data_IF_230492443315
#
_entry.id   IF_230492443315
#
_cell.length_a   1.000
_cell.length_b   1.000
_cell.length_c   1.000
_cell.angle_alpha   90.00
_cell.angle_beta   90.00
_cell.angle_gamma   90.00
#
_symmetry.space_group_name_H-M   'P 1'
#
loop_
_entity.id
_entity.type
_entity.pdbx_description
1 polymer ?
#
# COMPACT_ATOMS: atom_id res chain seq x y z
N UNK A 1 1.49 -4.79 12.64
CA UNK A 1 1.21 -3.21 11.65
C UNK A 1 -0.10 -3.59 10.84
N UNK A 2 -1.03 -2.97 10.99
CA UNK A 2 -1.65 -3.04 10.13
C UNK A 2 -1.97 -2.54 8.47
N UNK A 3 -2.03 -3.87 7.53
CA UNK A 3 -1.94 -2.72 5.96
C UNK A 3 -3.01 -1.83 5.63
N UNK A 4 -4.30 -2.19 5.81
CA UNK A 4 -5.34 -1.19 5.52
C UNK A 4 -6.48 -0.93 6.80
N UNK A 5 -6.87 -0.30 7.14
CA UNK A 5 -8.16 0.12 8.27
C UNK A 5 -9.02 0.39 7.45
N UNK A 6 -10.17 0.02 7.87
CA UNK A 6 -11.21 -0.07 7.23
C UNK A 6 -11.92 1.23 8.39
N UNK A 7 -12.27 2.49 7.24
CA UNK A 7 -12.78 3.15 7.94
C UNK A 7 -14.56 3.18 8.33
N UNK A 8 -15.09 2.54 6.99
CA UNK A 8 -16.31 2.61 6.80
C UNK A 8 -16.51 1.64 5.56
N UNK A 9 -17.69 1.12 6.46
CA UNK A 9 -18.04 -0.08 5.46
C UNK A 9 -19.44 -0.25 5.43
N UNK A 10 -20.14 0.05 4.58
CA UNK A 10 -21.36 0.03 4.40
C UNK A 10 -21.70 -0.73 3.59
N UNK A 11 -23.03 -1.20 2.72
CA UNK A 11 -23.58 -1.97 1.66
C UNK A 11 -23.47 -1.51 0.50
N UNK A 12 -22.83 -0.30 -0.28
CA UNK A 12 -22.93 0.70 -1.01
C UNK A 12 -21.36 1.12 -1.03
N UNK A 13 -20.34 1.24 0.00
CA UNK A 13 -19.26 1.98 0.55
C UNK A 13 -18.52 1.21 0.89
N UNK A 14 -16.76 1.07 0.56
CA UNK A 14 -16.21 0.64 1.38
C UNK A 14 -15.14 1.38 1.28
N UNK A 15 -14.71 2.14 2.54
CA UNK A 15 -13.19 2.72 2.23
C UNK A 15 -12.24 2.26 3.40
N UNK A 16 -11.23 2.28 2.62
CA UNK A 16 -10.09 1.89 3.11
C UNK A 16 -8.99 2.97 3.31
N UNK A 17 -8.30 2.74 4.72
CA UNK A 17 -6.87 3.74 4.67
C UNK A 17 -5.87 3.12 4.93
N UNK A 18 -4.65 3.96 4.79
CA UNK A 18 -3.47 3.31 5.60
C UNK A 18 -2.70 4.77 5.65
N UNK A 19 -2.01 4.55 6.97
CA UNK A 19 -1.42 5.74 7.74
C UNK A 19 -0.22 5.07 8.16
N UNK A 20 0.79 6.10 7.65
CA UNK A 20 2.12 6.02 8.11
C UNK A 20 2.44 5.50 9.67
N UNK A 21 3.23 4.14 9.04
CA UNK A 21 3.63 3.46 10.82
C UNK A 21 4.26 4.01 11.75
N UNK A 22 4.06 3.62 12.58
CA UNK A 22 4.73 4.51 13.57
C UNK A 22 6.53 4.85 13.75
N UNK A 23 7.16 3.63 12.60
CA UNK A 23 8.94 4.17 12.49
C UNK A 23 8.52 5.02 11.91
N UNK A 24 7.91 5.48 10.08
CA UNK A 24 7.90 6.54 9.92
C UNK A 24 7.28 7.91 11.12
N UNK A 25 6.53 7.93 11.48
CA UNK A 25 6.38 9.04 12.68
C UNK A 25 7.56 9.30 13.65
N UNK A 26 8.37 7.59 14.17
CA UNK A 26 9.26 7.90 14.25
C UNK A 26 11.10 8.85 14.19
N UNK A 27 11.19 8.58 12.57
CA UNK A 27 12.07 9.11 12.02
C UNK A 27 11.93 10.77 11.85
N UNK A 28 10.09 11.19 11.34
CA UNK A 28 9.89 12.65 11.52
C UNK A 28 10.17 13.11 12.93
N UNK A 29 9.92 12.72 14.39
CA UNK A 29 10.31 13.11 15.42
C UNK A 29 11.40 13.07 16.16
N UNK A 30 12.33 12.33 15.45
CA UNK A 30 13.75 11.88 15.66
C UNK A 30 14.95 13.04 15.27
N UNK A 31 14.91 13.12 13.53
CA UNK A 31 15.01 14.03 12.78
C UNK A 31 14.89 15.31 12.93
N UNK A 32 13.47 15.48 13.29
CA UNK A 32 13.04 17.04 13.79
C UNK A 32 13.45 17.62 14.84
N UNK A 33 14.07 16.69 15.89
CA UNK A 33 13.86 17.09 17.07
C UNK A 33 15.76 17.31 17.01
N UNK A 34 16.26 16.55 16.21
CA UNK A 34 17.98 16.77 16.14
C UNK A 34 17.81 18.69 15.52
N UNK A 35 17.11 19.05 14.10
CA UNK A 35 16.60 20.05 13.78
C UNK A 35 16.89 21.33 14.99
N UNK A 36 15.63 21.33 15.90
CA UNK A 36 15.63 22.00 17.04
C UNK A 36 17.02 22.25 17.74
N UNK A 37 17.06 21.23 18.03
CA UNK A 37 18.37 20.96 18.89
C UNK A 37 19.54 21.72 18.35
N UNK A 38 19.77 21.68 17.52
CA UNK A 38 21.20 22.24 16.41
C UNK A 38 20.41 23.81 16.46
N UNK A 39 18.95 24.26 15.75
CA UNK A 39 18.62 25.44 15.94
C UNK A 39 18.87 26.00 17.70
N UNK A 40 18.74 25.21 18.75
CA UNK A 40 18.57 25.92 20.17
C UNK A 40 19.76 26.38 20.25
N UNK A 41 20.88 25.02 20.26
CA UNK A 41 22.28 25.03 20.77
C UNK A 41 23.33 26.21 19.81
N UNK A 42 22.70 26.59 18.49
CA UNK A 42 23.59 26.99 18.15
C UNK A 42 23.41 28.70 18.32
N UNK A 43 24.57 28.95 18.50
CA UNK A 43 25.15 30.75 18.62
C UNK A 43 24.65 31.50 17.25
N UNK A 44 24.30 31.52 16.33
CA UNK A 44 24.38 31.64 14.97
C UNK A 44 23.26 32.79 14.71
N UNK A 45 23.16 33.45 13.76
CA UNK A 45 22.15 34.18 13.06
C UNK A 45 20.47 33.71 13.09
N UNK A 46 19.14 34.15 13.48
CA UNK A 46 17.88 33.73 13.47
C UNK A 46 17.94 32.80 12.05
N UNK A 47 18.49 33.66 10.82
CA UNK A 47 18.37 32.65 9.25
C UNK A 47 19.42 31.39 9.56
N UNK A 48 20.23 31.15 9.89
CA UNK A 48 20.57 30.06 10.03
C UNK A 48 20.28 29.06 10.55
N UNK A 49 19.31 29.38 11.97
CA UNK A 49 18.67 28.64 12.74
C UNK A 49 17.04 28.22 12.31
N UNK A 50 16.62 29.22 11.08
CA UNK A 50 15.59 28.43 10.45
C UNK A 50 16.08 27.42 9.06
N UNK A 51 17.16 27.90 8.71
CA UNK A 51 17.36 26.81 7.58
C UNK A 51 17.41 25.30 8.49
N UNK A 52 18.49 25.34 9.54
CA UNK A 52 18.54 24.19 10.01
C UNK A 52 17.44 23.28 10.61
N UNK A 53 16.73 24.46 10.64
CA UNK A 53 15.43 23.53 11.34
C UNK A 53 13.95 23.18 10.11
N UNK A 54 14.28 23.88 9.09
CA UNK A 54 13.49 23.42 8.09
C UNK A 54 14.35 22.50 6.87
N UNK A 55 15.54 22.93 7.17
CA UNK A 55 16.42 21.81 6.61
C UNK A 55 15.86 19.83 7.00
N UNK A 56 16.07 19.96 7.73
CA UNK A 56 16.06 18.87 8.86
C UNK A 56 14.28 18.38 8.72
N UNK A 57 13.54 19.01 8.87
CA UNK A 57 12.53 19.13 8.71
C UNK A 57 11.84 18.29 7.36
N UNK A 58 11.87 19.28 6.35
CA UNK A 58 12.28 18.61 5.05
C UNK A 58 12.54 17.41 4.54
N UNK A 59 13.92 17.46 5.02
CA UNK A 59 14.55 15.65 5.27
C UNK A 59 13.41 14.76 6.17
N UNK A 60 13.23 14.91 7.14
CA UNK A 60 12.07 14.25 7.38
C UNK A 60 10.66 14.04 7.39
N UNK A 61 9.81 14.92 6.32
CA UNK A 61 9.03 14.96 5.88
C UNK A 61 9.14 13.90 4.35
N UNK A 62 10.50 14.24 3.43
CA UNK A 62 11.34 13.41 2.62
C UNK A 62 11.29 11.74 2.74
N UNK A 63 11.48 11.43 4.07
CA UNK A 63 11.59 9.93 4.54
C UNK A 63 9.86 9.45 5.09
N UNK A 64 8.69 10.34 4.60
CA UNK A 64 7.82 9.91 5.67
C UNK A 64 7.04 9.25 4.22
N UNK A 65 6.41 8.13 4.89
CA UNK A 65 6.10 7.09 4.60
C UNK A 65 4.77 7.74 3.26
N UNK A 66 4.29 7.06 2.11
CA UNK A 66 2.91 7.78 1.43
C UNK A 66 1.92 7.55 2.13
N UNK A 67 0.84 8.21 2.76
CA UNK A 67 -0.73 7.92 2.73
C UNK A 67 -1.49 7.15 1.50
N UNK A 68 -1.80 5.91 1.80
CA UNK A 68 -3.18 5.33 0.77
C UNK A 68 -4.84 5.46 1.29
N UNK A 69 -5.09 5.60 0.26
CA UNK A 69 -6.81 5.70 0.71
C UNK A 69 -7.57 4.87 -0.61
N UNK A 70 -8.42 4.32 -0.01
CA UNK A 70 -9.11 3.21 -1.48
C UNK A 70 -10.45 3.24 -0.92
N UNK A 71 -11.71 4.13 -1.86
CA UNK A 71 -12.81 4.27 -1.86
C UNK A 71 -13.37 3.13 -2.63
N UNK A 72 -14.10 2.30 -2.69
CA UNK A 72 -14.89 1.30 -3.30
C UNK A 72 -16.52 2.30 -3.58
N UNK A 73 -17.14 2.89 -4.46
CA UNK A 73 -18.63 3.14 -4.07
C UNK A 73 -19.23 2.58 -5.45
N UNK A 74 -20.43 1.56 -4.78
CA UNK A 74 -21.05 1.00 -5.77
C UNK A 74 -22.21 1.89 -6.43
N UNK A 75 -22.69 2.91 -6.03
CA UNK A 75 -23.50 3.68 -6.02
C UNK A 75 -22.87 4.65 -7.58
N UNK A 76 -22.02 5.24 -7.27
CA UNK A 76 -21.15 5.33 -8.38
C UNK A 76 -20.37 4.57 -9.25
N UNK A 77 -20.07 2.75 -9.39
CA UNK A 77 -19.59 2.04 -9.87
C UNK A 77 -18.25 2.40 -10.05
N UNK A 78 -17.52 3.03 -9.40
CA UNK A 78 -16.01 3.09 -9.27
C UNK A 78 -15.32 3.28 -7.82
N UNK A 79 -14.27 2.56 -8.10
CA UNK A 79 -13.08 2.33 -7.53
C UNK A 79 -11.98 3.42 -7.50
N UNK A 80 -11.72 4.12 -6.14
CA UNK A 80 -10.91 5.12 -6.61
C UNK A 80 -9.74 5.19 -5.26
N UNK A 81 -8.79 4.96 -6.21
CA UNK A 81 -7.46 4.75 -5.38
C UNK A 81 -6.77 5.67 -5.19
N UNK A 82 -6.39 6.59 -4.06
CA UNK A 82 -5.84 7.82 -4.26
C UNK A 82 -4.34 7.10 -3.52
N UNK A 83 -3.36 7.92 -3.93
CA UNK A 83 -1.88 7.97 -2.95
C UNK A 83 -1.83 9.50 -2.41
N UNK A 84 -1.28 9.49 -1.57
CA UNK A 84 -0.47 11.28 -1.30
C UNK A 84 0.28 11.20 -0.61
N UNK A 85 1.64 11.78 -0.61
CA UNK A 85 2.93 12.37 -0.26
C UNK A 85 2.40 13.28 0.75
N UNK A 86 3.01 13.51 1.92
CA UNK A 86 2.85 14.98 2.94
C UNK A 86 3.85 15.48 1.89
N UNK A 87 5.02 15.22 1.77
CA UNK A 87 6.27 16.01 0.74
C UNK A 87 5.52 16.60 -0.50
N UNK A 88 4.68 15.95 -1.10
CA UNK A 88 4.24 16.12 -2.26
C UNK A 88 2.94 17.55 -1.79
N UNK A 89 2.32 17.30 -0.92
CA UNK A 89 1.03 18.09 -0.31
C UNK A 89 1.52 19.36 0.06
N UNK A 90 2.80 19.49 1.06
CA UNK A 90 3.68 20.54 1.62
C UNK A 90 3.86 21.58 0.32
N UNK A 91 4.57 20.79 -0.71
CA UNK A 91 5.72 21.44 -1.47
C UNK A 91 4.42 21.97 -2.80
N UNK A 92 3.85 21.35 -3.15
CA UNK A 92 2.33 21.56 -3.51
C UNK A 92 1.75 22.21 -3.04
N UNK A 93 1.75 23.21 -1.91
CA UNK A 93 0.64 23.91 -1.03
C UNK A 93 -0.57 24.83 -1.90
N UNK A 94 -0.30 24.41 -3.21
CA UNK A 94 -1.45 25.67 -3.99
C UNK A 94 -1.81 24.68 -5.48
N UNK A 95 -1.33 23.06 -5.99
CA UNK A 95 -1.93 22.15 -7.02
C UNK A 95 -2.27 21.24 -5.94
N UNK A 96 -3.46 20.78 -6.21
CA UNK A 96 -4.22 19.23 -5.90
C UNK A 96 -3.35 18.26 -6.87
N UNK A 97 -2.20 18.78 -7.25
CA UNK A 97 -2.09 16.76 -7.86
C UNK A 97 -2.15 16.06 -6.72
N UNK A 98 -3.37 15.26 -6.78
CA UNK A 98 -3.85 14.08 -6.08
C UNK A 98 -3.26 12.92 -7.37
N UNK A 99 -2.19 12.14 -6.91
CA UNK A 99 -2.36 10.53 -7.55
C UNK A 99 -3.80 9.87 -7.26
N UNK A 100 -4.69 10.06 -8.36
CA UNK A 100 -5.71 9.60 -8.16
C UNK A 100 -6.26 8.85 -9.36
N UNK A 101 -5.99 7.07 -9.10
CA UNK A 101 -6.51 6.07 -10.02
C UNK A 101 -7.99 5.89 -9.76
N UNK A 102 -8.85 6.59 -10.61
CA UNK A 102 -10.22 6.00 -10.86
C UNK A 102 -10.69 4.87 -11.88
N UNK A 103 -10.82 3.36 -11.51
CA UNK A 103 -10.91 2.76 -12.16
C UNK A 103 -12.81 2.44 -11.97
N UNK A 104 -13.40 1.73 -12.58
CA UNK A 104 -14.78 1.20 -12.84
C UNK A 104 -15.07 0.08 -11.95
N UNK A 105 -15.68 -0.21 -10.86
CA UNK A 105 -15.90 -1.51 -10.58
C UNK A 105 -16.83 -2.80 -11.39
N UNK A 106 -16.93 -2.26 -12.47
CA UNK A 106 -17.47 -3.35 -13.89
C UNK A 106 -16.01 -4.20 -14.23
N UNK A 107 -15.41 -3.57 -14.01
CA UNK A 107 -13.99 -4.13 -14.95
C UNK A 107 -13.22 -4.97 -14.22
N UNK A 108 -13.65 -4.68 -12.17
CA UNK A 108 -12.54 -5.35 -11.55
C UNK A 108 -13.25 -6.93 -11.48
N UNK A 109 -12.51 -7.83 -12.07
CA UNK A 109 -12.82 -9.71 -12.14
C UNK A 109 -12.66 -10.19 -10.84
N UNK A 110 -11.31 -9.93 -10.28
CA UNK A 110 -10.67 -10.52 -9.16
C UNK A 110 -9.59 -9.91 -8.34
N UNK A 111 -9.55 -10.50 -6.93
CA UNK A 111 -8.61 -9.73 -5.90
C UNK A 111 -7.61 -10.84 -5.80
N UNK A 112 -6.43 -10.90 -5.84
CA UNK A 112 -4.74 -11.93 -5.69
C UNK A 112 -4.15 -10.89 -4.84
N UNK A 113 -3.66 -11.66 -3.50
CA UNK A 113 -2.64 -11.53 -3.16
C UNK A 113 -0.86 -12.04 -3.88
N UNK A 114 -0.33 -10.78 -3.59
CA UNK A 114 1.20 -11.05 -4.58
C UNK A 114 2.52 -11.28 -3.48
N UNK A 115 2.94 -12.15 -3.37
CA UNK A 115 4.62 -11.98 -2.70
C UNK A 115 5.09 -11.21 -3.35
N UNK A 116 5.97 -10.32 -3.38
CA UNK A 116 6.99 -9.47 -3.65
C UNK A 116 8.26 -9.59 -2.83
N UNK A 117 9.02 -10.52 -3.59
CA UNK A 117 10.27 -10.50 -2.66
C UNK A 117 11.47 -9.35 -2.97
N UNK A 118 10.94 -8.93 -1.69
CA UNK A 118 11.79 -7.86 -1.39
C UNK A 118 13.38 -8.04 -1.13
N UNK A 119 14.80 -7.69 -2.00
CA UNK A 119 15.96 -8.24 -1.74
C UNK A 119 16.71 -8.29 -0.69
N UNK A 120 16.27 -7.42 0.57
CA UNK A 120 17.29 -7.60 1.74
C UNK A 120 16.28 -7.25 2.50
N UNK A 121 14.81 -7.14 2.87
CA UNK A 121 14.32 -7.47 3.72
C UNK A 121 13.17 -8.55 4.00
N UNK A 122 12.93 -9.30 3.24
CA UNK A 122 12.07 -10.87 3.07
C UNK A 122 11.11 -10.54 2.26
N UNK A 123 9.85 -11.25 2.48
CA UNK A 123 8.62 -11.64 1.56
C UNK A 123 7.58 -10.44 2.23
N UNK A 124 7.28 -9.69 1.65
CA UNK A 124 6.28 -8.51 1.22
C UNK A 124 5.28 -9.17 0.39
N UNK A 125 3.79 -8.93 1.14
CA UNK A 125 2.66 -9.35 0.69
C UNK A 125 1.72 -7.93 0.42
N UNK A 126 1.20 -7.89 -0.51
CA UNK A 126 0.53 -7.09 -1.51
C UNK A 126 -1.09 -7.09 -2.36
N UNK A 127 -1.88 -6.81 -2.12
CA UNK A 127 -3.27 -6.66 -2.72
C UNK A 127 -3.45 -6.46 -4.23
N UNK A 128 -3.19 -7.05 -5.15
CA UNK A 128 -3.30 -6.95 -6.75
C UNK A 128 -4.98 -7.05 -6.97
N UNK A 129 -5.59 -5.79 -7.69
CA UNK A 129 -6.87 -5.93 -8.33
C UNK A 129 -6.51 -6.37 -10.20
N UNK A 130 -6.78 -7.84 -10.50
CA UNK A 130 -7.12 -7.95 -11.95
C UNK A 130 -8.34 -7.35 -12.57
N UNK A 131 -8.10 -6.81 -13.91
CA UNK A 131 -9.51 -6.18 -14.70
C UNK A 131 -9.42 -7.14 -15.78
N UNK A 132 -10.86 -7.10 -16.16
CA UNK A 132 -11.42 -7.75 -17.32
C UNK A 132 -10.49 -7.78 -18.42
N UNK A 133 -9.94 -6.36 -18.66
CA UNK A 133 -8.56 -6.14 -19.77
C UNK A 133 -7.63 -7.09 -19.60
N UNK A 134 -7.77 -7.85 -18.68
CA UNK A 134 -6.15 -8.36 -18.04
C UNK A 134 -4.74 -7.78 -17.53
N UNK A 135 -5.38 -6.20 -17.28
CA UNK A 135 -4.23 -5.56 -16.26
C UNK A 135 -4.24 -5.56 -14.71
N UNK A 136 -3.19 -6.03 -14.48
CA UNK A 136 -2.90 -6.13 -13.12
C UNK A 136 -2.56 -4.92 -12.43
N UNK A 137 -3.24 -4.39 -10.98
CA UNK A 137 -3.17 -2.89 -10.80
C UNK A 137 -2.61 -3.53 -9.26
N UNK A 138 -1.57 -3.34 -8.32
CA UNK A 138 -1.40 -3.28 -6.87
C UNK A 138 -2.67 -2.08 -5.98
N UNK A 139 -2.61 -2.52 -5.10
CA UNK A 139 -3.97 -1.81 -4.03
C UNK A 139 -2.87 -0.72 -3.46
N UNK A 140 -1.42 -1.12 -3.11
CA UNK A 140 -0.81 -0.23 -2.56
C UNK A 140 0.51 -0.06 -3.61
N UNK A 141 1.16 1.29 -3.35
CA UNK A 141 2.58 1.15 -3.76
C UNK A 141 3.54 0.57 -2.88
N UNK A 142 3.40 0.63 -1.87
CA UNK A 142 4.09 -0.34 -0.88
C UNK A 142 3.56 -1.54 -0.08
N UNK A 143 4.71 -2.96 0.00
CA UNK A 143 4.42 -4.17 0.30
C UNK A 143 4.57 -4.18 1.72
N UNK A 144 3.72 -5.20 2.60
CA UNK A 144 3.73 -4.97 4.17
C UNK A 144 4.63 -6.23 4.24
N UNK A 145 5.62 -5.77 5.10
CA UNK A 145 6.74 -7.02 5.68
C UNK A 145 5.77 -7.52 6.70
N UNK A 146 5.52 -9.01 6.46
CA UNK A 146 5.09 -9.89 7.62
C UNK A 146 4.20 -10.17 7.91
N UNK A 147 2.99 -9.82 7.07
CA UNK A 147 1.38 -9.53 7.43
C UNK A 147 0.52 -10.02 6.84
N UNK A 148 1.46 -11.30 5.78
CA UNK A 148 0.18 -12.12 5.10
C UNK A 148 -1.19 -12.48 5.83
N UNK A 149 -1.75 -12.37 6.50
CA UNK A 149 -2.46 -13.07 7.69
C UNK A 149 -3.30 -11.49 7.33
N UNK A 150 -3.32 -10.37 7.69
CA UNK A 150 -3.86 -8.89 7.35
C UNK A 150 -4.02 -8.62 5.53
N UNK A 151 -2.89 -8.57 5.17
CA UNK A 151 -3.35 -8.96 4.17
C UNK A 151 -4.32 -9.44 3.25
N UNK A 152 -4.63 -10.53 3.40
CA UNK A 152 -5.15 -11.66 2.81
C UNK A 152 -7.14 -11.64 3.35
N UNK A 153 -6.79 -11.15 4.46
CA UNK A 153 -8.22 -10.46 5.56
C UNK A 153 -8.73 -9.03 4.55
N UNK A 154 -7.81 -8.00 4.31
CA UNK A 154 -8.11 -7.39 3.17
C UNK A 154 -8.78 -7.67 1.83
N UNK A 155 -7.53 -8.79 1.63
CA UNK A 155 -8.48 -9.39 -0.15
C UNK A 155 -9.77 -9.98 0.40
N UNK A 156 -9.97 -10.79 0.94
CA UNK A 156 -11.37 -11.56 1.34
C UNK A 156 -12.17 -10.73 1.82
N UNK A 157 -11.78 -9.47 2.19
CA UNK A 157 -12.79 -8.55 2.59
C UNK A 157 -13.45 -7.59 1.36
N UNK A 158 -12.51 -7.41 0.12
CA UNK A 158 -12.67 -6.85 -0.76
C UNK A 158 -13.36 -7.44 -1.75
N UNK A 159 -13.03 -8.82 -2.18
CA UNK A 159 -13.69 -9.98 -2.57
C UNK A 159 -15.50 -9.63 -2.23
N UNK A 160 -15.83 -10.12 -0.64
CA UNK A 160 -16.71 -10.28 -0.30
C UNK A 160 -17.66 -9.32 -0.67
N UNK A 161 -16.93 -7.88 -0.67
CA UNK A 161 -17.81 -6.90 -0.77
C UNK A 161 -18.21 -6.51 -2.10
N UNK A 162 -17.19 -6.66 -3.25
CA UNK A 162 -17.39 -6.66 -4.46
C UNK A 162 -18.84 -7.84 -4.84
N UNK A 163 -19.22 -8.34 -4.06
CA UNK A 163 -19.52 -10.11 -4.34
C UNK A 163 -18.67 -10.39 -5.84
N UNK A 164 -17.46 -10.46 -5.79
CA UNK A 164 -16.92 -11.74 -6.52
C UNK A 164 -16.88 -13.06 -6.10
N UNK A 165 -18.04 -13.65 -6.41
CA UNK A 165 -18.31 -15.09 -6.10
C UNK A 165 -17.20 -15.71 -7.20
N UNK A 166 -16.32 -16.23 -6.24
CA UNK A 166 -15.49 -17.79 -6.82
C UNK A 166 -15.84 -18.02 -8.01
N UNK A 167 -15.08 -16.95 -9.11
CA UNK A 167 -15.50 -17.60 -10.16
C UNK A 167 -13.71 -17.57 -11.53
N UNK A 168 -13.11 -18.34 -11.24
CA UNK A 168 -12.31 -18.66 -11.81
C UNK A 168 -10.45 -18.54 -11.51
N UNK A 169 -10.18 -18.68 -10.45
CA UNK A 169 -9.22 -19.10 -9.66
C UNK A 169 -8.50 -19.98 -9.19
N UNK A 170 -9.78 -21.40 -8.99
CA UNK A 170 -9.06 -23.00 -8.74
C UNK A 170 -8.71 -23.41 -10.04
N UNK A 171 -8.93 -22.85 -11.01
CA UNK A 171 -8.41 -23.43 -12.46
C UNK A 171 -7.11 -23.53 -13.30
N UNK A 172 -6.23 -23.66 -12.47
CA UNK A 172 -4.84 -23.81 -13.49
C UNK A 172 -3.25 -23.32 -12.40
N UNK A 173 -3.52 -24.62 -11.53
CA UNK A 173 -2.14 -25.10 -10.80
C UNK A 173 -2.25 -26.56 -11.07
N UNK A 174 -2.45 -26.98 -12.36
CA UNK A 174 -1.91 -28.39 -12.63
C UNK A 174 -0.81 -28.24 -12.35
N UNK A 175 -0.03 -29.04 -11.03
CA UNK A 175 0.93 -29.50 -11.47
C UNK A 175 1.36 -30.84 -12.46
N UNK A 176 2.02 -30.02 -13.49
CA UNK A 176 2.07 -30.85 -15.02
C UNK A 176 2.90 -32.39 -13.75
N UNK A 177 2.18 -33.52 -14.50
CA UNK A 177 2.38 -34.41 -13.93
C UNK A 177 4.12 -35.16 -13.92
N UNK A 178 4.71 -35.49 -12.58
CA UNK A 178 5.53 -36.02 -12.32
C UNK A 178 5.25 -37.76 -12.45
N UNK A 179 5.36 -37.94 -13.64
CA UNK A 179 5.61 -39.16 -13.96
C UNK A 179 6.69 -40.19 -12.76
N UNK A 180 6.11 -40.20 -11.76
CA UNK A 180 6.82 -41.73 -11.28
C UNK A 180 6.59 -42.96 -11.84
N UNK A 181 7.79 -43.30 -12.79
CA UNK A 181 8.09 -44.81 -12.93
C UNK A 181 8.74 -45.16 -11.90
N UNK A 182 8.63 -45.56 -10.89
CA UNK A 182 9.07 -46.94 -10.19
C UNK A 182 8.18 -48.03 -9.77
N UNK A 183 9.15 -49.32 -10.80
CA UNK A 183 9.31 -50.66 -10.09
C UNK A 183 9.69 -51.93 -10.64
N UNK A 184 10.54 -52.30 -10.26
CA UNK A 184 11.38 -53.40 -10.32
C UNK A 184 10.46 -54.89 -11.08
N UNK A 185 10.74 -55.52 -11.77
CA UNK A 185 10.58 -56.84 -11.67
C UNK A 185 11.21 -57.40 -12.94
N UNK A 186 12.36 -58.87 -12.52
CA UNK A 186 12.63 -60.15 -13.28
C UNK A 186 12.41 -60.62 -14.57
N UNK A 187 13.59 -61.00 -15.46
CA UNK A 187 14.03 -62.35 -15.71
C UNK A 187 15.17 -62.54 -16.60
#
# INVERSE_FOLDING_TARGET
MAYMVVLQQTKSTLHLKRSPGVRSWSVLVGIGSVGLAAGYYSTDTWGWKLFYILGCLFVAIQNMEDWEEVIFDKNKGTAILKNFNLYTKILTLWSMSNDQVVAQLQHIKGVKVEEERVRYLGTGHLVILRFATGFSHPLTQSAVLGGRSDVEAVAKLITKFLGLNELGFAEKIEPSQASSESSEEEL
#
